data_IF_469248050178
#
_entry.id   IF_469248050178
#
_cell.length_a   1.000
_cell.length_b   1.000
_cell.length_c   1.000
_cell.angle_alpha   90.00
_cell.angle_beta   90.00
_cell.angle_gamma   90.00
#
_symmetry.space_group_name_H-M   'P 1'
#
loop_
_entity.id
_entity.type
_entity.pdbx_description
1 polymer ?
#
# COMPACT_ATOMS: atom_id res chain seq x y z
N UNK A 1 17.65 -24.35 15.48
CA UNK A 1 17.15 -23.48 14.16
C UNK A 1 17.48 -22.33 14.79
N UNK A 2 18.35 -21.25 14.58
CA UNK A 2 18.27 -19.80 14.84
C UNK A 2 17.32 -18.71 14.52
N UNK A 3 16.87 -17.36 15.10
CA UNK A 3 16.15 -16.95 14.88
C UNK A 3 17.03 -16.12 13.21
N UNK A 4 17.66 -16.31 13.13
CA UNK A 4 18.11 -15.76 11.70
C UNK A 4 17.54 -16.59 10.67
N UNK A 5 17.55 -17.66 10.53
CA UNK A 5 17.37 -18.89 9.72
C UNK A 5 15.82 -18.70 9.84
N UNK A 6 15.12 -18.54 10.68
CA UNK A 6 13.88 -18.77 10.73
C UNK A 6 13.37 -17.40 10.05
N UNK A 7 13.50 -15.99 10.78
CA UNK A 7 13.26 -14.95 9.71
C UNK A 7 13.89 -14.79 7.90
N UNK A 8 14.92 -15.56 7.84
CA UNK A 8 15.33 -15.85 6.03
C UNK A 8 14.35 -16.57 5.58
N UNK A 9 13.83 -17.49 6.41
CA UNK A 9 13.28 -18.40 6.01
C UNK A 9 11.82 -17.64 5.58
N UNK A 10 11.32 -17.03 6.51
CA UNK A 10 9.83 -16.35 6.10
C UNK A 10 10.40 -14.98 4.98
N UNK A 11 11.39 -14.53 5.35
CA UNK A 11 11.47 -13.66 4.31
C UNK A 11 11.27 -14.46 2.57
N UNK A 12 11.70 -15.65 2.24
CA UNK A 12 12.21 -16.43 1.19
C UNK A 12 10.38 -16.94 1.04
N UNK A 13 9.38 -17.20 1.67
CA UNK A 13 8.14 -17.56 1.56
C UNK A 13 7.51 -15.93 1.24
N UNK A 14 8.09 -14.44 1.78
CA UNK A 14 7.12 -13.35 1.34
C UNK A 14 7.98 -13.07 -0.14
N UNK A 15 9.13 -13.68 -0.54
CA UNK A 15 9.44 -13.04 -1.90
C UNK A 15 8.76 -14.08 -2.69
N UNK A 16 7.90 -15.18 -2.46
CA UNK A 16 7.18 -16.16 -3.57
C UNK A 16 5.42 -15.42 -3.56
N UNK A 17 4.90 -14.30 -3.27
CA UNK A 17 3.70 -14.16 -2.91
C UNK A 17 3.80 -12.66 -4.01
N UNK A 18 2.77 -12.92 -4.89
CA UNK A 18 2.29 -12.49 -6.04
C UNK A 18 1.51 -10.90 -5.19
N UNK A 19 2.15 -9.84 -5.41
CA UNK A 19 1.42 -8.52 -5.09
C UNK A 19 0.25 -8.29 -5.91
N UNK A 20 -0.80 -7.43 -5.58
CA UNK A 20 -1.83 -6.73 -5.90
C UNK A 20 -1.38 -5.58 -6.18
N UNK A 21 -1.88 -5.50 -8.08
CA UNK A 21 -1.66 -4.70 -8.71
C UNK A 21 -2.73 -3.92 -9.04
N UNK A 22 -3.16 -2.59 -9.04
CA UNK A 22 -4.11 -1.81 -9.37
C UNK A 22 -4.17 -0.50 -10.12
N UNK A 23 -4.39 -0.80 -11.53
CA UNK A 23 -4.14 0.13 -12.27
C UNK A 23 -5.03 1.60 -11.98
N UNK A 24 -4.13 2.57 -11.97
CA UNK A 24 -4.30 3.68 -12.04
C UNK A 24 -3.76 4.72 -12.88
N UNK A 25 -4.49 6.36 -12.70
CA UNK A 25 -4.20 6.94 -13.90
C UNK A 25 -3.63 8.35 -12.76
N UNK A 26 -2.60 9.24 -13.22
CA UNK A 26 -1.97 10.47 -12.70
C UNK A 26 -3.49 11.65 -13.17
N UNK A 27 -3.34 12.49 -12.17
CA UNK A 27 -3.93 14.06 -12.87
C UNK A 27 -3.33 14.27 -13.72
N UNK A 28 -3.48 14.60 -15.25
CA UNK A 28 -2.78 15.11 -16.80
C UNK A 28 -2.45 13.90 -17.69
N UNK A 29 -3.41 12.52 -17.10
CA UNK A 29 -3.39 11.55 -18.23
C UNK A 29 -2.35 10.35 -18.33
N UNK A 30 -1.70 10.23 -17.73
CA UNK A 30 -0.74 9.26 -17.69
C UNK A 30 -0.91 7.89 -16.95
N UNK A 31 -1.39 6.85 -17.68
CA UNK A 31 -1.42 5.32 -16.43
C UNK A 31 -0.15 4.99 -16.02
N UNK A 32 -0.47 4.34 -14.93
CA UNK A 32 0.51 3.50 -13.58
C UNK A 32 -0.11 2.00 -13.74
N UNK A 33 0.54 1.46 -12.96
CA UNK A 33 0.41 0.08 -11.77
C UNK A 33 0.59 0.30 -10.66
N UNK A 34 -0.33 0.58 -9.59
CA UNK A 34 0.39 0.50 -8.40
C UNK A 34 0.24 -1.01 -8.16
N UNK A 35 1.57 -1.31 -7.27
CA UNK A 35 1.63 -2.58 -6.50
C UNK A 35 1.71 -2.65 -5.26
N UNK A 36 1.33 -3.07 -4.58
CA UNK A 36 1.58 -3.47 -2.91
C UNK A 36 1.36 -4.78 -2.52
N UNK A 37 1.44 -5.30 -1.58
CA UNK A 37 1.82 -6.37 -0.73
C UNK A 37 0.77 -6.04 0.92
N UNK A 38 -0.52 -6.92 0.49
CA UNK A 38 -1.37 -6.74 1.91
C UNK A 38 -0.52 -7.21 2.87
N UNK A 39 -0.29 -6.60 4.24
CA UNK A 39 0.14 -6.44 5.48
C UNK A 39 -0.94 -7.20 6.63
N UNK A 40 -0.10 -7.34 7.54
CA UNK A 40 -0.77 -8.32 8.58
C UNK A 40 -1.74 -7.81 9.52
N UNK A 41 -2.72 -7.85 9.82
CA UNK A 41 -3.57 -7.58 10.75
C UNK A 41 -3.38 -6.50 11.68
N UNK A 42 -2.25 -7.04 12.80
CA UNK A 42 -1.66 -5.92 13.50
C UNK A 42 -0.98 -4.69 12.78
N UNK A 43 -0.21 -4.80 12.00
CA UNK A 43 0.35 -3.88 10.83
C UNK A 43 -0.89 -2.80 10.81
N UNK A 44 -1.92 -3.63 9.93
CA UNK A 44 -2.70 -2.42 9.59
C UNK A 44 -3.87 -1.95 10.55
N UNK A 45 -4.46 -2.68 11.59
CA UNK A 45 -4.59 -1.93 12.60
C UNK A 45 -4.03 -0.92 13.27
N UNK A 46 -2.66 -1.37 13.29
CA UNK A 46 -1.71 0.13 13.55
C UNK A 46 -1.48 0.74 12.73
N UNK A 47 -1.09 1.14 11.77
CA UNK A 47 -1.80 2.18 10.60
C UNK A 47 -3.13 2.61 10.63
N UNK A 48 -4.39 2.51 10.59
CA UNK A 48 -5.54 2.94 10.83
C UNK A 48 -5.81 3.80 11.60
N UNK A 49 -5.18 3.21 12.72
CA UNK A 49 -5.57 3.13 14.50
C UNK A 49 -4.33 5.07 14.53
N UNK A 50 -3.64 5.45 13.37
CA UNK A 50 -2.81 6.93 12.99
C UNK A 50 -4.13 7.58 11.87
N UNK A 51 -4.77 7.30 11.34
CA UNK A 51 -5.68 8.17 10.70
C UNK A 51 -6.78 8.18 10.59
N UNK A 52 -7.27 9.11 12.13
CA UNK A 52 -8.75 8.93 12.51
C UNK A 52 -9.66 9.56 11.12
N UNK A 53 -10.77 9.30 11.52
CA UNK A 53 -11.95 9.44 10.26
C UNK A 53 -11.88 11.38 10.43
N UNK A 54 -11.94 11.90 9.16
CA UNK A 54 -12.49 13.04 8.74
C UNK A 54 -13.22 13.85 8.93
N UNK A 55 -13.95 14.95 9.47
CA UNK A 55 -14.84 15.27 9.68
C UNK A 55 -15.77 15.30 8.49
N UNK A 56 -17.21 15.03 9.00
CA UNK A 56 -17.78 15.42 7.66
C UNK A 56 -17.65 14.05 6.56
N UNK A 57 -16.91 13.29 6.58
CA UNK A 57 -16.23 12.36 5.60
C UNK A 57 -17.27 11.19 5.65
N UNK A 58 -18.12 10.68 4.90
CA UNK A 58 -19.37 9.75 5.19
C UNK A 58 -18.88 8.44 5.34
N UNK A 59 -17.62 7.87 4.20
CA UNK A 59 -16.87 7.16 3.66
C UNK A 59 -15.89 6.81 5.16
N UNK A 60 -15.36 7.73 5.52
CA UNK A 60 -14.47 7.57 6.99
C UNK A 60 -15.21 7.11 8.23
N UNK A 61 -16.38 7.68 8.44
CA UNK A 61 -17.67 7.52 9.46
C UNK A 61 -17.79 6.07 9.67
N UNK A 62 -17.92 5.43 8.15
CA UNK A 62 -18.55 4.06 7.66
C UNK A 62 -17.87 3.15 8.25
N UNK A 63 -15.86 3.35 8.16
CA UNK A 63 -15.17 2.27 8.39
C UNK A 63 -14.06 2.94 9.75
N UNK A 64 -14.42 3.89 9.99
CA UNK A 64 -13.78 4.20 11.71
C UNK A 64 -12.51 4.75 11.46
N UNK A 65 -11.65 4.77 10.20
CA UNK A 65 -10.76 5.76 9.69
C UNK A 65 -10.79 6.12 8.18
N UNK A 66 -9.84 7.41 8.31
CA UNK A 66 -9.41 7.70 7.15
C UNK A 66 -8.63 6.84 5.94
N UNK A 67 -9.40 6.39 5.32
CA UNK A 67 -8.66 5.45 4.07
C UNK A 67 -7.86 6.12 3.05
N UNK A 68 -7.85 6.95 2.75
CA UNK A 68 -7.19 8.08 1.92
C UNK A 68 -5.92 8.46 2.50
N UNK A 69 -5.31 8.60 3.82
CA UNK A 69 -4.44 8.95 4.91
C UNK A 69 -3.87 7.30 4.76
N UNK A 70 -4.59 6.39 4.72
CA UNK A 70 -3.94 5.27 4.94
C UNK A 70 -3.29 4.63 3.63
N UNK A 71 -4.09 4.99 2.47
CA UNK A 71 -3.50 4.62 1.65
C UNK A 71 -2.16 5.16 1.15
N UNK A 72 -2.33 6.72 1.73
CA UNK A 72 -1.21 7.67 1.39
C UNK A 72 0.54 7.16 1.65
N UNK A 73 -0.37 6.52 3.82
CA UNK A 73 1.02 6.31 4.12
C UNK A 73 0.87 5.15 4.15
N UNK A 74 0.92 4.01 3.30
CA UNK A 74 1.20 2.51 2.90
C UNK A 74 2.39 2.20 2.46
N UNK A 75 2.68 1.55 3.35
CA UNK A 75 4.22 0.85 3.00
C UNK A 75 4.36 0.38 2.34
N UNK A 76 5.60 -0.46 1.37
CA UNK A 76 6.05 -1.06 0.19
C UNK A 76 5.38 -0.89 -0.78
N UNK A 77 4.86 0.56 -1.08
CA UNK A 77 3.98 0.27 -2.64
C UNK A 77 5.18 0.32 -3.60
N UNK A 78 5.36 -0.15 -4.95
CA UNK A 78 5.62 0.02 -6.27
C UNK A 78 5.00 0.60 -7.37
N UNK A 79 5.44 1.29 -8.04
CA UNK A 79 4.63 2.11 -9.03
C UNK A 79 5.53 1.07 -10.48
N UNK A 80 4.82 0.66 -11.14
CA UNK A 80 4.71 0.04 -12.88
C UNK A 80 4.40 1.13 -13.48
N UNK A 81 5.32 1.59 -14.65
CA UNK A 81 5.30 2.74 -15.48
C UNK A 81 4.68 2.20 -16.88
N UNK A 82 4.62 2.58 -18.28
CA UNK A 82 3.65 2.05 -19.05
C UNK A 82 4.71 1.50 -20.02
N UNK A 83 6.06 1.54 -19.39
CA UNK A 83 7.21 0.47 -19.82
C UNK A 83 7.19 -0.81 -19.46
N UNK A 84 6.20 -1.12 -18.28
CA UNK A 84 6.48 -2.48 -17.60
C UNK A 84 7.66 -2.73 -16.64
N UNK A 85 8.35 -1.36 -16.31
CA UNK A 85 9.61 -1.39 -15.51
C UNK A 85 8.81 -0.67 -13.99
N UNK A 86 9.38 -1.25 -12.82
CA UNK A 86 9.20 -1.06 -11.69
C UNK A 86 9.75 0.16 -10.90
N UNK A 87 9.29 1.08 -10.33
CA UNK A 87 10.51 2.58 -10.67
C UNK A 87 10.26 1.95 -9.02
N UNK A 88 10.91 2.18 -8.31
CA UNK A 88 11.34 2.34 -6.54
C UNK A 88 10.92 3.66 -6.54
N UNK A 89 10.28 3.69 -5.34
CA UNK A 89 9.59 5.22 -4.64
C UNK A 89 10.94 5.64 -3.56
N UNK A 90 11.43 4.61 -3.30
CA UNK A 90 12.55 5.53 -2.15
C UNK A 90 13.16 6.49 -3.65
N UNK A 91 14.06 7.56 -2.51
CA UNK A 91 14.80 8.84 -3.04
C UNK A 91 15.56 9.12 -2.01
N UNK A 92 17.01 9.66 -2.04
CA UNK A 92 18.10 9.40 -1.05
C UNK A 92 17.58 11.49 -1.41
N UNK A 93 17.97 12.50 -0.26
CA UNK A 93 18.23 13.67 -0.19
C UNK A 93 20.03 13.96 -0.27
N UNK A 94 20.45 15.41 -0.37
CA UNK A 94 21.68 15.60 -0.47
C UNK A 94 22.09 15.37 0.98
N UNK A 95 21.81 15.10 1.91
CA UNK A 95 22.12 14.57 3.53
C UNK A 95 22.15 12.78 3.43
N UNK A 96 21.69 12.55 2.65
CA UNK A 96 22.25 10.89 2.73
C UNK A 96 20.30 10.09 3.32
N UNK A 97 19.55 10.93 3.26
CA UNK A 97 18.29 10.94 4.22
C UNK A 97 17.18 9.81 2.92
N UNK A 98 16.91 8.45 3.62
CA UNK A 98 16.33 7.89 2.36
C UNK A 98 14.36 8.09 2.64
N UNK A 99 13.62 8.68 1.76
CA UNK A 99 12.53 8.84 1.81
C UNK A 99 11.44 8.62 0.80
N UNK A 100 10.90 7.93 1.11
CA UNK A 100 9.04 7.41 -0.15
C UNK A 100 8.58 8.90 -0.81
N UNK A 101 8.78 8.99 -2.26
CA UNK A 101 7.32 9.83 -2.65
C UNK A 101 6.31 9.41 -3.05
N UNK A 102 5.69 7.90 -2.29
CA UNK A 102 4.48 7.65 -2.54
C UNK A 102 3.44 8.56 -2.34
N UNK A 103 3.53 9.32 -1.43
CA UNK A 103 2.34 10.26 -0.29
C UNK A 103 2.17 10.94 -1.76
N UNK A 104 3.21 11.62 -2.42
CA UNK A 104 3.32 12.79 -3.52
C UNK A 104 2.48 11.98 -4.74
N UNK A 105 2.98 10.43 -5.09
CA UNK A 105 2.11 10.09 -6.20
C UNK A 105 0.86 9.84 -6.03
N UNK A 106 0.57 9.12 -4.47
CA UNK A 106 -1.09 8.86 -4.21
C UNK A 106 -1.85 10.42 -4.14
N UNK A 107 -1.10 11.66 -4.22
CA UNK A 107 -1.88 13.21 -3.71
C UNK A 107 -2.28 13.65 -5.40
N UNK A 108 -1.43 12.80 -6.54
CA UNK A 108 -1.69 13.08 -7.37
C UNK A 108 -2.84 12.23 -8.62
N UNK A 109 -3.04 11.27 -7.85
CA UNK A 109 -3.61 10.27 -8.75
C UNK A 109 -5.32 11.41 -8.61
N UNK A 110 -5.94 10.46 -10.26
CA UNK A 110 -7.30 10.93 -10.09
C UNK A 110 -8.35 10.64 -9.08
N UNK A 111 -9.52 11.17 -9.05
CA UNK A 111 -10.28 10.74 -7.89
C UNK A 111 -10.66 9.11 -7.93
N UNK A 112 -10.83 8.84 -9.00
CA UNK A 112 -11.81 7.44 -9.14
C UNK A 112 -10.36 6.57 -9.31
N UNK A 113 -9.15 6.90 -9.60
CA UNK A 113 -8.06 6.30 -9.51
C UNK A 113 -7.85 5.46 -7.51
N UNK A 114 -7.70 6.90 -7.53
CA UNK A 114 -7.77 6.88 -5.79
C UNK A 114 -8.99 5.85 -5.00
N UNK A 115 -9.91 6.10 -5.15
CA UNK A 115 -11.42 5.24 -4.84
C UNK A 115 -11.10 3.70 -5.31
N UNK A 116 -10.39 3.64 -6.13
CA UNK A 116 -9.74 2.25 -6.91
C UNK A 116 -8.81 1.42 -6.00
N UNK A 117 -7.85 2.41 -5.74
CA UNK A 117 -6.67 1.82 -4.69
C UNK A 117 -7.47 1.94 -3.35
N UNK A 118 -8.07 3.06 -2.77
CA UNK A 118 -8.84 2.59 -0.83
C UNK A 118 -9.66 1.57 -1.05
N UNK A 119 -10.24 1.12 -2.61
CA UNK A 119 -11.42 -0.13 -2.27
C UNK A 119 -10.33 -1.48 -2.32
N UNK A 120 -9.68 -1.15 -3.22
CA UNK A 120 -8.39 -2.77 -3.46
C UNK A 120 -7.40 -3.56 -2.22
N UNK A 121 -7.01 -1.95 -1.73
CA UNK A 121 -6.02 -1.54 -0.27
C UNK A 121 -7.42 -2.25 1.22
N UNK A 122 -8.49 -1.67 0.89
CA UNK A 122 -9.43 -1.97 2.08
C UNK A 122 -10.21 -3.27 1.95
N UNK A 123 -10.06 -4.22 0.58
CA UNK A 123 -10.85 -5.36 0.41
C UNK A 123 -9.64 -6.54 0.94
N UNK A 124 -8.61 -6.06 0.69
CA UNK A 124 -7.71 -7.03 1.18
C UNK A 124 -7.23 -7.21 2.61
N UNK A 125 -8.02 -6.26 3.63
CA UNK A 125 -7.70 -6.39 4.73
C UNK A 125 -8.89 -6.42 5.77
N UNK A 126 -9.84 -6.29 5.44
CA UNK A 126 -11.26 -6.29 6.18
C UNK A 126 -12.02 -7.22 5.49
N UNK A 127 -12.68 -7.38 3.75
CA UNK A 127 -12.91 -8.35 2.91
C UNK A 127 -12.61 -9.83 3.20
N UNK A 128 -11.24 -10.16 2.41
CA UNK A 128 -10.81 -11.25 2.01
C UNK A 128 -9.84 -11.58 2.78
N UNK A 129 -9.35 -11.62 3.87
CA UNK A 129 -8.20 -12.22 4.74
C UNK A 129 -7.36 -13.36 4.33
N UNK A 130 -8.50 -13.97 3.45
CA UNK A 130 -7.55 -14.73 2.66
C UNK A 130 -6.27 -14.32 1.82
N UNK A 131 -6.57 -13.20 1.20
CA UNK A 131 -5.24 -12.23 1.01
C UNK A 131 -4.20 -12.32 1.70
N UNK A 132 -3.98 -11.67 2.84
CA UNK A 132 -3.54 -11.40 3.74
C UNK A 132 -2.77 -13.16 3.95
N UNK A 133 -3.54 -13.57 4.25
CA UNK A 133 -2.63 -15.33 4.38
C UNK A 133 -1.80 -16.07 3.46
N UNK A 134 -2.05 -15.62 1.67
CA UNK A 134 -1.55 -15.44 1.09
C UNK A 134 -0.15 -14.68 0.76
N UNK A 135 -0.23 -13.27 1.43
CA UNK A 135 0.86 -13.01 1.93
C UNK A 135 1.96 -13.42 2.75
N UNK A 136 1.68 -14.68 3.15
CA UNK A 136 2.43 -15.30 4.37
C UNK A 136 2.12 -14.11 5.75
N UNK A 137 1.03 -13.44 5.63
CA UNK A 137 1.20 -12.26 6.85
C UNK A 137 -0.07 -12.46 7.90
N UNK A 138 -0.84 -13.58 7.60
CA UNK A 138 -2.10 -14.16 8.40
C UNK A 138 -1.39 -14.40 9.79
#
# INVERSE_FOLDING_TARGET
MKLEELLAQADKMMEAVEPITVPVKLNGGQHLGVRFLPMSGADWRTLTARHAPRDGAEKDAARGYNIAGVVAAYPDVVVITDDAEPDSLLREDSLGHTYSIWPDVASRLTAKSLEALEFQMWAAHEYTPELVEQAGKA
#
